data_IF_667235970713
#
_entry.id   IF_667235970713
#
_cell.length_a   1.000
_cell.length_b   1.000
_cell.length_c   1.000
_cell.angle_alpha   90.00
_cell.angle_beta   90.00
_cell.angle_gamma   90.00
#
_symmetry.space_group_name_H-M   'P 1'
#
loop_
_entity.id
_entity.type
_entity.pdbx_description
1 polymer ?
#
# COMPACT_ATOMS: atom_id res chain seq x y z
N UNK A 1 9.65 6.28 18.90
CA UNK A 1 9.63 6.84 17.06
C UNK A 1 9.49 5.96 16.48
N UNK A 2 8.12 5.90 15.78
CA UNK A 2 7.85 5.10 14.61
C UNK A 2 8.75 5.40 13.94
N UNK A 3 9.50 4.56 13.19
CA UNK A 3 10.38 4.90 11.98
C UNK A 3 10.38 5.01 11.04
N UNK A 4 10.28 6.23 9.79
CA UNK A 4 9.82 6.50 8.82
C UNK A 4 9.45 5.64 7.71
N UNK A 5 10.56 4.37 7.60
CA UNK A 5 9.46 3.18 7.35
C UNK A 5 8.65 2.10 7.58
N UNK A 6 8.36 2.53 9.11
CA UNK A 6 6.73 1.70 9.15
C UNK A 6 5.65 2.75 8.83
N UNK A 7 5.82 4.24 8.66
CA UNK A 7 4.90 5.33 8.10
C UNK A 7 4.84 5.29 6.94
N UNK A 8 5.84 4.72 6.15
CA UNK A 8 5.92 4.95 4.99
C UNK A 8 4.76 3.74 4.60
N UNK A 9 5.04 2.44 4.91
CA UNK A 9 4.67 0.79 4.73
C UNK A 9 2.91 1.59 5.41
N UNK A 10 2.62 1.83 6.19
CA UNK A 10 1.25 1.97 6.66
C UNK A 10 0.47 3.20 5.49
N UNK A 11 1.34 4.00 4.69
CA UNK A 11 0.62 4.86 3.95
C UNK A 11 0.37 4.13 2.65
N UNK A 12 1.85 2.85 2.18
CA UNK A 12 1.09 1.95 1.54
C UNK A 12 0.05 0.70 1.80
N UNK A 13 -0.21 0.55 2.50
CA UNK A 13 -1.27 -0.19 3.30
C UNK A 13 -2.78 0.74 2.80
N UNK A 14 -2.75 1.85 3.32
CA UNK A 14 -4.35 2.62 3.10
C UNK A 14 -4.42 2.71 1.82
N UNK A 15 -3.11 3.13 0.85
CA UNK A 15 -3.67 3.62 -0.74
C UNK A 15 -3.89 2.34 -1.16
N UNK A 16 -3.41 1.39 -1.02
CA UNK A 16 -3.60 -0.35 -1.76
C UNK A 16 -5.16 -0.48 -0.78
N UNK A 17 -5.50 -0.16 0.30
CA UNK A 17 -7.11 -0.46 0.90
C UNK A 17 -8.15 0.15 -0.21
N UNK A 18 -7.89 1.52 -0.31
CA UNK A 18 -8.52 2.41 -0.68
C UNK A 18 -9.19 1.81 -2.35
N UNK A 19 -7.61 1.59 -3.31
CA UNK A 19 -7.62 1.24 -4.54
C UNK A 19 -8.74 -0.33 -4.86
N UNK A 20 -8.43 -0.96 -3.66
CA UNK A 20 -8.74 -2.19 -3.51
C UNK A 20 -10.66 -2.24 -2.96
N UNK A 21 -10.65 -1.72 -2.60
CA UNK A 21 -12.35 -1.10 -2.30
C UNK A 21 -13.15 -0.38 -3.90
N UNK A 22 -12.25 0.50 -4.23
CA UNK A 22 -12.22 0.67 -6.01
C UNK A 22 -11.86 -0.24 -6.86
N UNK A 23 -11.89 -1.70 -6.95
CA UNK A 23 -11.10 -2.91 -7.44
C UNK A 23 -11.76 -2.79 -8.89
N UNK A 24 -12.87 -2.79 -8.69
CA UNK A 24 -14.30 -2.76 -9.85
C UNK A 24 -13.85 -1.55 -10.54
N UNK A 25 -13.47 -0.27 -10.49
CA UNK A 25 -13.63 0.90 -11.28
C UNK A 25 -12.08 1.28 -11.49
N UNK A 26 -11.02 -0.10 -11.50
CA UNK A 26 -9.70 0.28 -12.07
C UNK A 26 -10.10 0.02 -13.51
N UNK A 27 -9.62 0.62 -14.26
CA UNK A 27 -9.93 0.33 -15.66
C UNK A 27 -8.70 -0.61 -16.54
N UNK A 28 -8.71 -1.45 -16.98
CA UNK A 28 -8.18 -2.62 -17.62
C UNK A 28 -6.50 -2.27 -18.34
N UNK A 29 -6.33 -0.84 -18.83
CA UNK A 29 -5.11 0.11 -18.49
C UNK A 29 -4.23 -0.38 -17.22
N UNK A 30 -4.94 0.45 -16.12
CA UNK A 30 -4.47 0.65 -14.66
C UNK A 30 -4.46 -1.03 -14.10
N UNK A 31 -5.10 -1.85 -14.69
CA UNK A 31 -5.02 -3.49 -14.02
C UNK A 31 -3.60 -3.74 -13.81
N UNK A 32 -2.57 -3.93 -15.18
CA UNK A 32 -1.42 -4.21 -14.71
C UNK A 32 -0.77 -3.45 -14.11
N UNK A 33 -0.51 -1.96 -13.89
CA UNK A 33 -0.11 -1.50 -12.85
C UNK A 33 -0.38 -1.68 -11.38
N UNK A 34 -1.77 -2.12 -11.31
CA UNK A 34 -1.67 -1.86 -10.08
C UNK A 34 -1.43 -3.67 -9.06
N UNK A 35 -1.58 -4.60 -10.07
CA UNK A 35 -1.71 -6.38 -10.08
C UNK A 35 -0.12 -6.16 -10.01
N UNK A 36 0.58 -5.58 -10.53
CA UNK A 36 2.36 -5.21 -10.34
C UNK A 36 2.77 -4.28 -8.99
N UNK A 37 1.98 -3.57 -8.26
CA UNK A 37 2.06 -2.93 -7.38
C UNK A 37 1.63 -4.10 -5.94
N UNK A 38 0.73 -4.72 -6.85
CA UNK A 38 -0.39 -5.43 -5.41
C UNK A 38 0.88 -6.72 -4.83
N UNK A 39 1.45 -7.34 -6.05
CA UNK A 39 2.41 -8.17 -5.58
C UNK A 39 3.83 -7.59 -5.29
N UNK A 40 4.45 -6.56 -5.50
CA UNK A 40 5.20 -5.61 -4.34
C UNK A 40 5.10 -5.24 -3.19
N UNK A 41 3.81 -5.03 -2.59
CA UNK A 41 3.23 -4.49 -1.38
C UNK A 41 2.65 -5.95 -0.85
N UNK A 42 2.63 -6.90 -1.21
CA UNK A 42 2.11 -8.30 -0.55
C UNK A 42 3.13 -8.27 0.53
N UNK A 43 4.74 -8.58 0.47
CA UNK A 43 5.30 -8.10 1.49
C UNK A 43 5.37 -7.59 2.49
N UNK A 44 4.58 -6.55 2.56
CA UNK A 44 4.00 -5.74 3.29
C UNK A 44 2.84 -6.48 4.53
N UNK A 45 2.01 -7.19 3.12
CA UNK A 45 0.77 -7.58 3.93
C UNK A 45 0.44 -8.57 4.51
N UNK A 46 1.81 -9.51 5.32
CA UNK A 46 2.01 -10.27 6.01
C UNK A 46 0.95 -10.65 6.71
N UNK A 47 0.24 -11.48 7.23
CA UNK A 47 -0.81 -11.63 7.49
C UNK A 47 -0.58 -11.44 8.77
N UNK A 48 0.36 -11.66 9.64
CA UNK A 48 0.50 -11.31 11.21
C UNK A 48 1.03 -10.37 11.82
N UNK A 49 0.90 -8.73 10.62
CA UNK A 49 0.99 -7.78 11.17
C UNK A 49 -0.77 -7.10 11.30
N UNK A 50 -1.87 -7.74 10.62
CA UNK A 50 -2.82 -7.36 10.72
C UNK A 50 -3.56 -8.61 12.06
N UNK A 51 -3.09 -10.16 12.12
CA UNK A 51 -3.75 -10.82 13.05
C UNK A 51 -3.30 -11.16 14.20
N UNK A 52 -2.21 -10.38 14.88
CA UNK A 52 -1.64 -9.83 15.86
C UNK A 52 -1.71 -8.58 16.44
N UNK A 53 -2.83 -7.55 16.02
CA UNK A 53 -3.47 -6.22 16.25
C UNK A 53 -4.21 -6.64 17.15
N UNK A 54 -3.93 -7.10 18.15
CA UNK A 54 -5.19 -7.02 19.68
C UNK A 54 -4.67 -5.83 20.51
N UNK A 55 -5.90 -5.05 20.26
CA UNK A 55 -6.11 -4.28 21.15
C UNK A 55 -5.43 -3.63 22.37
N UNK A 56 -4.67 -3.02 22.69
CA UNK A 56 -4.20 -3.15 23.65
C UNK A 56 -1.89 -3.10 23.77
N UNK A 57 -1.68 -4.33 22.68
CA UNK A 57 -0.10 -4.19 22.48
C UNK A 57 0.70 -3.07 21.64
N UNK A 58 1.57 -2.68 22.24
CA UNK A 58 2.54 -2.09 21.48
C UNK A 58 3.26 -2.86 20.49
N UNK A 59 2.66 -2.95 19.65
CA UNK A 59 3.77 -3.64 18.32
C UNK A 59 5.27 -3.40 18.13
N UNK A 60 6.30 -3.81 18.88
CA UNK A 60 7.27 -3.85 18.61
C UNK A 60 7.89 -4.82 17.56
N UNK A 61 7.39 -5.42 16.45
CA UNK A 61 8.16 -6.58 15.39
C UNK A 61 8.58 -5.23 14.70
N UNK A 62 9.56 -5.10 14.10
CA UNK A 62 10.19 -4.65 13.00
C UNK A 62 10.02 -5.43 11.71
N UNK A 63 9.67 -4.39 11.39
CA UNK A 63 8.92 -5.03 9.54
C UNK A 63 10.67 -5.53 9.08
N UNK A 64 10.62 -6.67 9.24
CA UNK A 64 12.18 -7.46 7.81
C UNK A 64 12.51 -6.86 6.94
N UNK A 65 11.54 -5.44 6.57
CA UNK A 65 11.81 -4.57 5.43
C UNK A 65 13.48 -4.51 5.39
N UNK A 66 14.35 -5.04 4.91
CA UNK A 66 15.86 -4.87 4.29
C UNK A 66 16.08 -3.92 3.20
N UNK A 67 15.22 -3.37 2.54
CA UNK A 67 15.12 -2.79 1.40
C UNK A 67 15.24 -1.32 1.97
N UNK A 68 15.26 -0.21 0.95
CA UNK A 68 15.42 1.10 1.64
C UNK A 68 14.50 2.18 1.58
N UNK A 69 14.59 3.22 2.59
CA UNK A 69 13.49 4.21 2.69
C UNK A 69 13.11 4.73 1.87
N UNK A 70 13.77 5.26 0.90
CA UNK A 70 13.73 5.25 -0.61
C UNK A 70 12.65 4.63 -1.29
N UNK A 71 13.11 2.89 -1.90
CA UNK A 71 11.78 2.40 -2.34
C UNK A 71 10.62 2.52 -1.58
N UNK A 72 10.21 2.36 -0.49
CA UNK A 72 9.27 2.56 -0.10
C UNK A 72 8.66 4.27 -0.09
N UNK A 73 9.29 4.81 -0.36
CA UNK A 73 8.82 6.18 -0.68
C UNK A 73 8.42 6.43 -2.23
N UNK A 74 9.16 5.90 -3.24
CA UNK A 74 8.63 5.31 -4.95
C UNK A 74 7.57 4.76 -4.50
N UNK A 75 7.63 3.62 -3.84
CA UNK A 75 6.62 2.55 -4.23
C UNK A 75 4.76 3.67 -3.78
N UNK A 76 5.28 3.86 -2.27
CA UNK A 76 4.21 5.37 -1.72
C UNK A 76 3.93 6.45 -3.14
N UNK A 77 4.53 6.91 -3.41
CA UNK A 77 4.52 7.40 -4.61
C UNK A 77 3.86 7.47 -6.09
N UNK A 78 4.22 5.94 -6.91
CA UNK A 78 3.61 5.20 -7.39
C UNK A 78 2.30 5.08 -7.18
N UNK A 79 1.85 4.46 -5.81
CA UNK A 79 0.50 3.88 -5.82
C UNK A 79 -0.21 5.25 -5.55
N UNK A 80 -0.18 5.89 -5.35
CA UNK A 80 -0.07 7.65 -4.99
C UNK A 80 -0.96 8.16 -6.26
N UNK A 81 -0.08 8.05 -7.69
CA UNK A 81 -0.21 8.31 -8.65
C UNK A 81 -1.40 7.73 -9.33
N UNK A 82 -1.47 6.36 -9.20
CA UNK A 82 -2.28 5.19 -9.47
C UNK A 82 -3.57 5.63 -8.67
N UNK A 83 -3.86 6.05 -8.20
CA UNK A 83 -4.89 6.00 -7.07
C UNK A 83 -5.20 7.61 -7.77
N UNK A 84 -4.43 8.40 -7.68
CA UNK A 84 -5.12 9.58 -8.68
C UNK A 84 -5.42 9.48 -10.17
N UNK A 85 -5.24 8.59 -10.77
CA UNK A 85 -5.12 8.48 -12.34
C UNK A 85 -6.90 7.51 -12.11
N UNK A 86 -6.76 6.70 -11.12
CA UNK A 86 -7.90 5.85 -10.82
C UNK A 86 -9.37 6.88 -11.03
N UNK A 87 -9.03 7.34 -9.75
CA UNK A 87 -9.88 8.80 -9.34
C UNK A 87 -10.70 9.38 -10.39
N UNK A 88 -9.30 10.04 -11.28
CA UNK A 88 -9.62 10.86 -12.58
C UNK A 88 -10.57 10.29 -13.79
N UNK A 89 -9.82 9.07 -13.91
CA UNK A 89 -10.78 8.49 -14.86
C UNK A 89 -12.11 7.92 -14.21
N UNK A 90 -11.95 7.85 -12.70
CA UNK A 90 -13.86 7.57 -12.67
C UNK A 90 -14.71 8.82 -12.63
N UNK A 91 -13.99 10.09 -12.51
CA UNK A 91 -14.90 11.54 -12.81
C UNK A 91 -15.16 11.46 -14.26
N UNK A 92 -14.67 11.11 -15.38
CA UNK A 92 -14.87 11.38 -16.51
C UNK A 92 -15.85 10.51 -17.05
N UNK A 93 -16.33 9.96 -16.05
CA UNK A 93 -17.92 9.25 -16.48
C UNK A 93 -18.72 9.26 -16.20
#
# INVERSE_FOLDING_TARGET
MPSDAQLLIGKVLQIKDKLNAKRHAIPSDLQKEWDALNGQTACFESDALFNSAVKGQKMNKQIDYTGSVEELSQLVSKLKKLNKKVTITQVRH
#
